data_IF_386746044433
#
_entry.id   IF_386746044433
#
_cell.length_a   1.000
_cell.length_b   1.000
_cell.length_c   1.000
_cell.angle_alpha   90.00
_cell.angle_beta   90.00
_cell.angle_gamma   90.00
#
_symmetry.space_group_name_H-M   'P 1'
#
loop_
_entity.id
_entity.type
_entity.pdbx_description
1 polymer ?
#
# COMPACT_ATOMS: atom_id res chain seq x y z
N UNK A 1 -16.59 29.81 24.02
CA UNK A 1 -16.08 29.63 22.66
C UNK A 1 -14.98 28.34 23.44
N UNK A 2 -15.35 27.09 23.63
CA UNK A 2 -14.39 25.59 23.70
C UNK A 2 -13.27 25.74 22.64
N UNK A 3 -12.08 26.30 22.80
CA UNK A 3 -10.97 25.63 22.02
C UNK A 3 -11.14 23.89 21.60
N UNK A 4 -11.26 23.96 20.54
CA UNK A 4 -11.12 22.26 19.95
C UNK A 4 -9.75 21.93 20.33
N UNK A 5 -9.63 20.86 20.74
CA UNK A 5 -8.05 20.47 20.40
C UNK A 5 -7.65 19.90 19.40
N UNK A 6 -6.57 20.29 19.09
CA UNK A 6 -5.46 20.66 17.85
C UNK A 6 -5.16 19.34 18.60
N UNK A 7 -5.28 18.24 17.62
CA UNK A 7 -4.62 16.53 18.14
C UNK A 7 -3.11 16.95 17.36
N UNK A 8 -2.24 17.41 17.88
CA UNK A 8 -0.70 17.28 17.41
C UNK A 8 -0.01 15.89 17.57
N UNK A 9 -0.28 15.04 16.12
CA UNK A 9 0.52 13.83 16.41
C UNK A 9 1.90 14.30 16.90
N UNK A 10 2.59 13.83 18.21
CA UNK A 10 3.44 13.55 18.37
C UNK A 10 4.21 11.82 17.69
N UNK A 11 4.80 11.96 16.52
CA UNK A 11 5.24 10.83 15.69
C UNK A 11 6.39 11.01 16.63
N UNK A 12 7.17 10.08 17.12
CA UNK A 12 8.06 9.63 17.24
C UNK A 12 9.72 10.47 16.80
N UNK A 13 10.27 11.52 17.33
CA UNK A 13 11.28 12.41 16.81
C UNK A 13 12.50 11.71 16.24
N UNK A 14 13.02 11.83 14.91
CA UNK A 14 14.41 11.18 14.62
C UNK A 14 15.02 10.04 15.16
N UNK A 15 14.87 9.11 15.75
CA UNK A 15 15.58 8.07 16.00
C UNK A 15 15.27 7.02 15.13
N UNK A 16 14.21 6.66 14.34
CA UNK A 16 13.90 6.06 13.01
C UNK A 16 14.49 5.79 11.65
N UNK A 17 15.22 7.32 11.57
CA UNK A 17 15.95 7.67 10.39
C UNK A 17 16.80 7.14 10.02
N UNK A 18 17.98 6.95 11.04
CA UNK A 18 19.14 6.41 10.86
C UNK A 18 19.32 4.99 10.69
N UNK A 19 18.95 4.36 9.40
CA UNK A 19 19.83 3.40 8.95
C UNK A 19 20.91 3.61 8.35
N UNK A 20 22.29 2.89 9.01
CA UNK A 20 23.18 3.20 8.56
C UNK A 20 23.31 2.37 6.94
N UNK A 21 23.45 3.20 5.89
CA UNK A 21 23.47 1.84 4.50
C UNK A 21 24.27 1.10 4.45
N UNK A 22 24.12 0.13 5.09
CA UNK A 22 25.28 -1.02 4.81
C UNK A 22 24.54 -1.73 3.81
N UNK A 23 25.37 -2.01 3.16
CA UNK A 23 25.10 -2.70 1.65
C UNK A 23 24.22 -4.58 1.84
N UNK A 24 22.92 -4.28 1.48
CA UNK A 24 22.25 -5.39 1.92
C UNK A 24 22.71 -6.40 1.25
N UNK A 25 22.91 -7.44 2.53
CA UNK A 25 23.61 -8.74 1.54
C UNK A 25 22.77 -9.96 1.05
N UNK A 26 21.77 -8.93 0.24
CA UNK A 26 20.61 -9.94 -0.84
C UNK A 26 21.34 -10.67 -1.73
N UNK A 27 21.06 -12.45 -1.39
CA UNK A 27 21.27 -12.85 -2.76
C UNK A 27 19.67 -14.33 -2.37
N UNK A 28 18.84 -13.32 -3.58
CA UNK A 28 17.77 -14.28 -3.56
C UNK A 28 17.43 -15.38 -4.45
N UNK A 29 18.69 -16.42 -4.30
CA UNK A 29 19.51 -17.41 -4.93
C UNK A 29 17.48 -18.67 -5.69
N UNK A 30 16.98 -18.91 -4.84
CA UNK A 30 15.33 -19.20 -5.13
C UNK A 30 14.46 -18.47 -5.40
N UNK A 31 14.17 -17.09 -5.68
CA UNK A 31 13.29 -16.42 -6.24
C UNK A 31 13.08 -16.64 -7.65
N UNK A 32 12.30 -17.48 -8.17
CA UNK A 32 12.11 -16.86 -9.64
C UNK A 32 12.34 -15.84 -10.42
N UNK A 33 11.91 -14.56 -9.76
CA UNK A 33 11.67 -13.10 -9.79
C UNK A 33 12.72 -12.46 -9.94
N UNK A 34 13.93 -12.98 -8.92
CA UNK A 34 15.26 -12.25 -8.93
C UNK A 34 16.47 -12.52 -9.40
N UNK A 35 17.22 -11.82 -10.29
CA UNK A 35 18.57 -12.10 -11.11
C UNK A 35 19.31 -11.74 -9.82
N UNK A 36 20.73 -12.49 -9.50
CA UNK A 36 21.69 -11.74 -8.75
C UNK A 36 21.29 -11.48 -7.23
N UNK A 37 20.92 -9.83 -7.23
CA UNK A 37 20.73 -8.79 -6.54
C UNK A 37 19.14 -8.28 -6.90
N UNK A 38 18.72 -7.93 -7.61
CA UNK A 38 17.21 -7.68 -8.54
C UNK A 38 16.39 -8.21 -8.47
N UNK A 39 15.21 -8.00 -8.13
CA UNK A 39 13.40 -8.42 -8.95
C UNK A 39 13.35 -7.37 -9.96
N UNK A 40 12.21 -8.61 -10.79
CA UNK A 40 12.10 -7.78 -11.86
C UNK A 40 10.72 -8.31 -12.40
N UNK A 41 10.00 -7.34 -12.87
CA UNK A 41 8.40 -7.38 -12.67
C UNK A 41 8.30 -8.27 -14.40
N UNK A 42 7.01 -8.87 -14.37
CA UNK A 42 6.77 -10.02 -15.15
C UNK A 42 6.59 -9.09 -16.88
N UNK A 43 6.70 -7.89 -16.70
CA UNK A 43 6.34 -7.52 -18.21
C UNK A 43 7.89 -6.22 -18.23
N UNK A 44 8.62 -6.87 -18.74
CA UNK A 44 10.23 -5.89 -19.19
C UNK A 44 9.66 -4.42 -19.67
N UNK A 45 9.96 -3.58 -19.40
CA UNK A 45 10.44 -2.51 -20.04
C UNK A 45 11.35 -2.25 -21.13
N UNK A 46 10.44 -2.35 -22.29
CA UNK A 46 11.17 -2.22 -23.72
C UNK A 46 11.49 -0.58 -24.22
N UNK A 47 12.67 -0.25 -23.57
CA UNK A 47 13.76 0.62 -24.63
C UNK A 47 14.28 1.53 -23.58
N UNK A 48 15.41 2.11 -23.58
CA UNK A 48 16.05 3.13 -23.03
C UNK A 48 15.52 4.30 -22.69
N UNK A 49 14.19 4.70 -23.10
CA UNK A 49 14.11 6.18 -23.49
C UNK A 49 13.51 7.27 -22.14
N UNK A 50 13.64 6.21 -20.62
CA UNK A 50 13.00 6.72 -19.82
C UNK A 50 13.78 8.12 -18.69
N UNK A 51 15.19 8.21 -19.11
CA UNK A 51 15.64 9.22 -18.44
C UNK A 51 16.16 10.99 -19.30
N UNK A 52 16.13 10.63 -20.58
CA UNK A 52 15.73 11.83 -21.18
C UNK A 52 14.11 12.53 -21.00
N UNK A 53 13.46 11.45 -20.92
CA UNK A 53 11.78 12.05 -21.16
C UNK A 53 11.65 12.71 -19.89
N UNK A 54 12.21 11.34 -18.52
CA UNK A 54 11.97 12.32 -16.85
C UNK A 54 12.46 13.57 -16.48
N UNK A 55 13.96 13.64 -17.82
CA UNK A 55 14.77 14.95 -17.39
C UNK A 55 13.74 16.13 -18.08
N UNK A 56 12.90 15.90 -19.06
CA UNK A 56 12.65 16.55 -19.99
C UNK A 56 11.02 17.18 -19.03
N UNK A 57 10.59 15.94 -18.63
CA UNK A 57 9.39 16.08 -17.69
C UNK A 57 9.93 16.94 -16.45
N UNK A 58 11.14 16.58 -15.70
CA UNK A 58 11.19 17.47 -14.90
C UNK A 58 11.29 19.01 -14.77
N UNK A 59 11.88 19.58 -16.02
CA UNK A 59 12.07 20.79 -16.73
C UNK A 59 11.10 21.40 -16.92
N UNK A 60 9.74 20.69 -17.58
CA UNK A 60 8.91 21.23 -17.90
C UNK A 60 7.55 21.27 -17.22
N UNK A 61 7.55 20.22 -16.02
CA UNK A 61 6.20 20.14 -14.82
C UNK A 61 5.73 22.16 -14.63
N UNK A 62 4.55 21.97 -14.64
CA UNK A 62 4.02 22.97 -14.13
C UNK A 62 3.65 22.60 -13.20
N UNK A 63 4.00 23.50 -11.46
CA UNK A 63 3.99 23.51 -10.10
C UNK A 63 2.07 23.27 -10.29
N UNK A 64 1.14 22.07 -10.00
CA UNK A 64 0.35 22.56 -9.79
C UNK A 64 -0.45 22.72 -8.18
N UNK A 65 -1.04 23.92 -7.98
CA UNK A 65 -1.65 24.48 -7.12
C UNK A 65 -3.14 23.98 -6.93
N UNK A 66 -3.75 23.31 -6.07
CA UNK A 66 -5.06 23.13 -6.01
C UNK A 66 -5.94 24.14 -5.86
N UNK A 67 -6.74 23.90 -6.55
CA UNK A 67 -7.54 25.65 -6.73
C UNK A 67 -8.68 25.46 -5.78
N UNK A 68 -9.04 24.15 -5.10
CA UNK A 68 -10.23 24.40 -4.35
C UNK A 68 -9.21 24.29 -2.76
N UNK A 69 -9.79 25.00 -1.58
CA UNK A 69 -9.62 24.68 -0.29
C UNK A 69 -9.82 23.26 0.04
N UNK A 70 -8.94 22.19 -0.49
CA UNK A 70 -9.16 20.57 -0.13
C UNK A 70 -9.61 20.89 1.32
N UNK A 71 -8.57 21.34 2.68
CA UNK A 71 -8.89 21.11 3.47
C UNK A 71 -10.33 21.42 4.17
N UNK A 72 -10.82 22.60 3.42
CA UNK A 72 -12.07 23.37 4.20
C UNK A 72 -13.26 22.26 3.31
N UNK A 73 -13.22 21.48 2.06
CA UNK A 73 -14.32 20.47 1.63
C UNK A 73 -13.79 19.09 2.04
N UNK A 74 -12.68 18.74 2.96
CA UNK A 74 -12.25 17.45 3.57
C UNK A 74 -13.14 18.08 4.91
N UNK A 75 -12.71 18.84 5.55
CA UNK A 75 -13.34 19.32 7.22
C UNK A 75 -15.28 19.09 7.05
N UNK A 76 -15.99 19.67 5.80
CA UNK A 76 -17.15 19.20 5.15
C UNK A 76 -17.67 18.06 4.94
N UNK A 77 -16.64 16.97 4.57
CA UNK A 77 -16.83 15.45 3.80
C UNK A 77 -17.23 14.85 5.76
N UNK A 78 -15.94 15.37 6.37
CA UNK A 78 -15.86 14.99 7.89
C UNK A 78 -17.06 14.75 8.94
N UNK A 79 -17.96 16.07 9.02
CA UNK A 79 -19.00 16.00 9.47
C UNK A 79 -19.80 15.48 9.23
N UNK A 80 -20.16 13.95 8.45
CA UNK A 80 -20.68 13.40 7.97
C UNK A 80 -20.59 12.06 8.94
N UNK A 81 -21.33 11.68 9.93
CA UNK A 81 -21.21 10.81 11.04
C UNK A 81 -21.17 9.13 10.35
N UNK A 82 -20.18 9.00 9.69
CA UNK A 82 -19.43 7.83 8.86
C UNK A 82 -19.08 7.63 10.89
N UNK A 83 -19.54 6.95 11.32
CA UNK A 83 -18.92 6.08 12.46
C UNK A 83 -17.39 5.72 12.49
N UNK A 84 -16.66 5.72 13.80
CA UNK A 84 -15.62 5.06 14.00
C UNK A 84 -15.20 3.67 13.78
N UNK A 85 -14.41 2.89 13.28
CA UNK A 85 -13.94 1.82 13.04
C UNK A 85 -14.01 1.28 14.56
N UNK A 86 -14.98 0.23 14.70
CA UNK A 86 -14.66 -0.59 16.43
C UNK A 86 -13.80 -2.09 16.22
N UNK A 87 -13.49 -2.93 17.75
CA UNK A 87 -13.37 -4.12 17.28
C UNK A 87 -14.89 -4.80 17.19
N UNK A 88 -14.38 -5.71 16.94
CA UNK A 88 -15.48 -6.88 15.78
C UNK A 88 -15.73 -7.84 16.75
N UNK A 89 -15.50 -8.43 17.58
CA UNK A 89 -14.76 -9.25 18.13
C UNK A 89 -16.12 -10.97 18.28
N UNK A 90 -17.56 -10.45 17.95
CA UNK A 90 -18.35 -11.70 18.07
C UNK A 90 -18.97 -11.06 16.15
N UNK A 91 -18.65 -10.85 15.48
CA UNK A 91 -18.54 -10.79 13.76
C UNK A 91 -18.40 -12.26 13.40
N UNK A 92 -19.52 -12.33 12.34
CA UNK A 92 -19.40 -13.74 11.48
C UNK A 92 -18.17 -13.15 10.38
N UNK A 93 -17.35 -14.06 9.83
CA UNK A 93 -16.81 -13.89 9.15
C UNK A 93 -16.96 -13.42 7.28
N UNK A 94 -18.04 -13.41 7.67
CA UNK A 94 -18.80 -12.96 6.11
C UNK A 94 -19.21 -11.28 6.31
N UNK A 95 -19.06 -10.07 7.23
CA UNK A 95 -19.43 -9.56 7.70
C UNK A 95 -17.96 -8.72 7.47
N UNK A 96 -17.67 -8.58 6.05
CA UNK A 96 -16.11 -7.12 5.75
C UNK A 96 -16.65 -5.72 6.14
N UNK A 97 -15.82 -4.55 6.34
CA UNK A 97 -15.80 -3.41 6.54
C UNK A 97 -13.95 -3.03 5.75
N UNK A 98 -14.77 -2.15 5.05
CA UNK A 98 -13.33 -0.99 4.38
C UNK A 98 -13.20 0.07 4.95
N UNK A 99 -12.66 1.00 5.08
CA UNK A 99 -12.48 2.22 6.02
C UNK A 99 -11.03 2.66 4.78
N UNK A 100 -11.34 3.66 3.93
CA UNK A 100 -10.29 4.15 3.62
C UNK A 100 -9.49 5.53 4.45
N UNK A 101 -7.95 5.47 4.96
CA UNK A 101 -7.40 6.16 5.62
C UNK A 101 -6.81 7.76 4.78
N UNK A 102 -6.69 7.10 3.77
CA UNK A 102 -5.59 8.15 2.77
C UNK A 102 -4.55 7.23 2.13
N UNK A 103 -4.60 7.94 1.07
CA UNK A 103 -3.53 7.40 -0.25
C UNK A 103 -3.80 5.58 -0.29
N UNK A 104 -2.16 5.01 -0.04
CA UNK A 104 -2.80 3.22 0.30
C UNK A 104 -2.76 3.13 1.37
N UNK A 105 -3.14 3.46 2.43
CA UNK A 105 -3.52 3.48 3.58
C UNK A 105 -5.02 3.09 4.07
N UNK A 106 -5.11 1.55 4.42
CA UNK A 106 -6.96 1.31 4.34
C UNK A 106 -6.86 0.36 5.20
N UNK A 107 -7.92 0.38 6.22
CA UNK A 107 -8.23 -0.47 7.46
C UNK A 107 -9.09 -1.38 6.76
N UNK A 108 -9.34 -2.60 6.99
CA UNK A 108 -9.61 -3.97 6.53
C UNK A 108 -10.15 -4.94 7.36
N UNK A 109 -11.62 -4.76 7.50
CA UNK A 109 -11.72 -5.41 8.39
C UNK A 109 -12.94 -6.70 7.92
N UNK A 110 -12.08 -8.29 8.81
CA UNK A 110 -13.17 -9.73 7.71
C UNK A 110 -13.39 -9.65 8.97
N UNK A 111 -14.53 -10.29 9.54
CA UNK A 111 -14.97 -10.77 10.72
C UNK A 111 -14.32 -9.81 11.67
N UNK A 112 -13.63 -10.59 12.81
CA UNK A 112 -13.14 -9.98 14.14
C UNK A 112 -11.95 -9.62 13.95
N UNK A 113 -11.25 -9.66 12.40
CA UNK A 113 -10.11 -9.37 12.01
C UNK A 113 -9.83 -8.00 11.55
N UNK A 114 -8.43 -7.18 12.05
CA UNK A 114 -8.51 -5.84 11.13
C UNK A 114 -6.99 -5.82 11.07
N UNK A 115 -7.15 -5.67 9.42
CA UNK A 115 -6.03 -5.80 8.80
C UNK A 115 -5.49 -4.02 8.19
N UNK A 116 -4.44 -3.50 8.40
CA UNK A 116 -3.99 -2.09 8.25
C UNK A 116 -3.03 -2.35 6.67
N UNK A 117 -3.23 -1.67 5.55
CA UNK A 117 -2.40 -1.79 4.44
C UNK A 117 -1.60 -0.16 4.68
N UNK A 118 -0.19 -0.37 4.05
CA UNK A 118 0.37 0.68 3.77
C UNK A 118 0.55 1.53 4.75
N UNK A 119 0.27 2.00 5.84
CA UNK A 119 0.23 2.56 7.00
C UNK A 119 1.18 3.54 7.24
N UNK A 120 0.54 4.54 6.51
CA UNK A 120 1.26 6.16 6.39
C UNK A 120 0.53 7.80 6.90
N UNK A 121 0.84 7.92 8.39
CA UNK A 121 0.46 8.89 8.82
C UNK A 121 1.43 10.17 8.98
N UNK A 122 2.73 10.37 8.05
CA UNK A 122 3.86 11.15 8.53
C UNK A 122 3.18 12.26 6.98
N UNK A 123 3.45 13.54 7.47
CA UNK A 123 3.11 14.35 6.47
C UNK A 123 3.74 14.51 5.16
N UNK A 124 4.97 13.90 4.97
CA UNK A 124 5.76 14.47 3.93
C UNK A 124 6.44 12.38 3.48
N UNK A 125 6.12 12.29 2.42
CA UNK A 125 6.75 11.17 2.03
C UNK A 125 7.63 11.42 1.62
N UNK A 126 9.00 11.12 2.37
CA UNK A 126 10.77 11.89 2.14
C UNK A 126 11.34 11.25 3.46
N UNK A 127 12.46 11.30 3.06
CA UNK A 127 13.75 10.91 3.63
C UNK A 127 13.82 11.67 4.88
N UNK A 128 13.69 13.29 4.28
CA UNK A 128 13.96 14.35 5.01
C UNK A 128 12.65 15.19 5.12
N UNK A 129 12.91 15.17 6.70
CA UNK A 129 11.91 16.22 7.39
C UNK A 129 11.44 17.52 6.62
N UNK A 130 10.04 17.42 6.43
CA UNK A 130 9.53 18.79 6.21
C UNK A 130 9.95 18.75 4.61
N UNK A 131 10.01 18.19 3.99
CA UNK A 131 10.62 17.80 2.55
C UNK A 131 10.49 17.16 1.91
N UNK A 132 10.38 16.87 0.61
CA UNK A 132 9.22 16.01 -0.08
C UNK A 132 7.66 16.44 -0.44
N UNK A 133 7.12 15.34 -1.02
CA UNK A 133 5.69 14.92 -1.46
C UNK A 133 5.27 15.30 0.64
N UNK A 134 3.96 16.71 0.39
CA UNK A 134 3.49 16.36 1.34
C UNK A 134 1.55 16.09 1.18
N UNK A 135 1.58 15.88 2.45
CA UNK A 135 0.17 15.06 2.64
C UNK A 135 -1.04 16.42 2.09
N UNK A 136 -1.90 15.69 1.23
CA UNK A 136 -2.81 16.97 1.04
C UNK A 136 -3.47 16.89 1.66
N UNK A 137 -4.79 15.57 1.95
CA UNK A 137 -5.47 15.75 3.24
C UNK A 137 -5.14 14.84 4.33
N UNK A 138 -6.01 15.39 5.84
CA UNK A 138 -5.11 14.88 6.94
C UNK A 138 -5.38 13.06 6.63
N UNK A 139 -5.21 12.08 7.21
CA UNK A 139 -5.65 10.55 7.72
C UNK A 139 -7.10 10.53 8.23
N UNK A 140 -7.70 9.77 7.40
CA UNK A 140 -9.34 9.80 8.21
C UNK A 140 -9.95 9.23 9.05
N UNK A 141 -8.94 8.47 10.02
CA UNK A 141 -9.05 7.83 10.76
C UNK A 141 -7.67 8.54 11.97
N UNK A 142 -7.51 8.62 12.94
CA UNK A 142 -6.46 9.15 13.93
C UNK A 142 -5.87 7.67 13.94
N UNK A 143 -4.37 7.62 14.45
CA UNK A 143 -3.87 6.94 14.90
C UNK A 143 -4.51 6.14 16.42
N UNK A 144 -4.69 7.08 17.11
CA UNK A 144 -5.09 7.05 18.44
C UNK A 144 -6.38 6.08 18.76
N UNK A 145 -7.81 6.57 17.25
CA UNK A 145 -9.22 5.85 17.19
C UNK A 145 -9.03 4.60 16.27
N UNK A 146 -8.15 4.17 15.97
CA UNK A 146 -8.20 2.38 15.54
C UNK A 146 -7.97 1.74 16.14
N UNK A 147 -8.92 0.58 15.63
CA UNK A 147 -8.97 -0.78 16.58
C UNK A 147 -8.01 -1.73 16.87
N UNK A 148 -7.98 -2.77 17.79
CA UNK A 148 -6.87 -3.30 17.47
C UNK A 148 -6.30 -4.02 16.20
N UNK A 149 -5.36 -3.34 15.59
CA UNK A 149 -4.79 -4.14 14.23
C UNK A 149 -4.09 -5.43 14.80
N UNK A 150 -4.28 -6.50 13.73
CA UNK A 150 -4.16 -7.79 13.90
C UNK A 150 -2.97 -8.16 12.62
N UNK A 151 -2.61 -7.62 11.85
CA UNK A 151 -1.66 -7.27 10.55
C UNK A 151 -1.36 -6.28 9.77
N UNK A 152 -0.46 -6.23 9.50
CA UNK A 152 -0.03 -4.89 8.28
C UNK A 152 0.31 -5.89 7.25
N UNK A 153 -0.10 -5.56 6.18
CA UNK A 153 0.14 -5.30 4.75
C UNK A 153 0.60 -4.51 4.09
N UNK A 154 2.24 -4.54 4.04
CA UNK A 154 3.25 -3.42 3.25
C UNK A 154 3.26 -4.07 1.92
N UNK A 155 2.95 -3.45 0.49
CA UNK A 155 2.99 -3.45 -0.65
C UNK A 155 4.42 -3.39 -0.80
N UNK A 156 4.81 -2.67 -0.39
CA UNK A 156 6.41 -2.66 -0.93
C UNK A 156 7.03 -1.61 -0.16
N UNK A 157 8.39 -0.67 -0.40
CA UNK A 157 9.04 0.34 0.47
C UNK A 157 9.53 1.81 -0.05
N UNK A 158 8.31 1.97 -1.03
CA UNK A 158 8.68 3.42 -1.29
C UNK A 158 8.31 4.19 -0.17
N UNK A 159 8.27 5.57 0.11
CA UNK A 159 8.26 6.32 1.30
C UNK A 159 6.90 6.53 1.76
N UNK A 160 5.77 6.80 0.61
CA UNK A 160 4.28 6.79 0.33
C UNK A 160 3.61 5.70 0.98
N UNK A 161 4.46 4.27 0.90
CA UNK A 161 3.87 3.00 1.31
C UNK A 161 4.45 2.60 2.94
N UNK A 162 5.90 3.09 2.94
CA UNK A 162 6.67 2.15 4.32
C UNK A 162 7.34 3.37 5.35
N UNK A 163 6.08 4.04 5.78
CA UNK A 163 6.42 5.21 6.98
C UNK A 163 6.78 4.30 8.31
N UNK A 164 7.90 4.48 8.45
CA UNK A 164 9.14 3.75 9.65
C UNK A 164 8.24 4.23 10.96
N UNK A 165 7.59 5.61 11.00
CA UNK A 165 7.74 6.27 11.88
C UNK A 165 6.34 5.74 12.71
N UNK A 166 4.88 5.90 11.68
CA UNK A 166 3.87 5.10 11.35
C UNK A 166 3.96 3.75 12.13
N UNK A 167 4.85 2.43 11.77
CA UNK A 167 4.93 1.19 11.61
C UNK A 167 5.49 1.11 12.93
N UNK A 168 6.42 2.14 13.54
CA UNK A 168 7.25 2.19 15.29
C UNK A 168 5.81 2.04 16.12
N UNK A 169 5.04 3.25 15.55
CA UNK A 169 3.74 3.36 16.35
C UNK A 169 2.61 2.35 16.73
N UNK A 170 2.53 1.79 15.60
CA UNK A 170 1.87 0.65 15.70
C UNK A 170 2.55 -0.56 16.25
N UNK A 171 3.76 -0.56 15.97
CA UNK A 171 4.44 -2.01 16.85
C UNK A 171 4.37 -1.84 18.20
N UNK A 172 5.10 -0.31 19.10
CA UNK A 172 4.57 -0.44 20.04
C UNK A 172 3.06 -0.43 20.79
N UNK A 173 1.89 -0.13 19.99
CA UNK A 173 0.80 -0.34 20.67
C UNK A 173 -0.34 -1.91 20.44
N UNK A 174 0.23 -2.39 18.73
CA UNK A 174 -0.46 -3.61 18.82
C UNK A 174 0.76 -5.07 18.98
N UNK A 175 1.63 -4.94 18.88
CA UNK A 175 3.00 -5.86 18.01
C UNK A 175 2.26 -6.49 17.17
N UNK A 176 1.45 -6.52 16.92
CA UNK A 176 1.39 -7.31 15.03
C UNK A 176 2.46 -7.59 14.27
N UNK A 177 2.50 -8.61 13.70
CA UNK A 177 2.83 -9.05 12.05
C UNK A 177 3.10 -8.05 11.48
N UNK A 178 4.33 -7.58 10.55
CA UNK A 178 3.96 -7.02 8.78
C UNK A 178 4.60 -8.53 7.97
N UNK A 179 3.46 -8.17 6.95
CA UNK A 179 3.52 -8.99 6.35
C UNK A 179 3.99 -8.03 4.56
N UNK A 180 5.01 -8.74 3.94
CA UNK A 180 5.27 -8.31 3.37
C UNK A 180 6.70 -8.64 1.90
N UNK A 181 7.01 -7.94 0.94
CA UNK A 181 7.80 -8.59 0.15
C UNK A 181 9.22 -9.15 0.37
N UNK A 182 9.77 -10.18 -0.11
CA UNK A 182 11.44 -10.16 0.32
C UNK A 182 12.33 -9.47 0.22
N UNK A 183 13.30 -8.94 0.85
CA UNK A 183 13.79 -7.80 1.54
C UNK A 183 13.57 -6.70 1.42
N UNK A 184 12.28 -6.31 2.23
CA UNK A 184 11.80 -5.25 2.65
C UNK A 184 12.42 -5.21 4.08
N UNK A 185 12.37 -6.22 5.01
CA UNK A 185 12.81 -6.52 6.22
C UNK A 185 14.21 -5.95 6.50
N UNK A 186 14.75 -5.58 5.59
CA UNK A 186 15.92 -4.94 5.61
C UNK A 186 15.83 -3.21 6.16
N UNK A 187 14.86 -2.61 5.61
CA UNK A 187 14.46 -1.51 6.13
C UNK A 187 13.64 -1.36 7.28
N UNK A 188 13.20 -2.33 7.81
CA UNK A 188 12.80 -2.45 9.41
C UNK A 188 13.20 -2.79 10.31
N UNK A 189 12.64 -2.37 11.31
CA UNK A 189 13.50 -2.75 13.08
C UNK A 189 13.59 -3.88 12.97
N UNK A 190 15.07 -4.44 13.98
CA UNK A 190 15.05 -5.95 14.26
C UNK A 190 14.04 -6.25 15.02
N UNK A 191 13.09 -5.52 16.00
CA UNK A 191 12.21 -5.48 16.77
C UNK A 191 10.88 -5.96 16.26
N UNK A 192 10.65 -5.52 15.01
CA UNK A 192 9.47 -5.90 14.30
C UNK A 192 9.45 -7.38 13.72
N UNK A 193 8.23 -8.14 14.50
CA UNK A 193 7.82 -9.43 13.57
C UNK A 193 7.45 -9.42 12.03
N UNK A 194 8.37 -9.55 11.13
CA UNK A 194 8.12 -9.11 9.79
C UNK A 194 8.41 -10.51 9.34
N UNK A 195 7.69 -11.03 8.18
CA UNK A 195 7.06 -12.12 7.73
C UNK A 195 7.33 -11.86 5.88
N UNK A 196 8.20 -12.13 5.86
CA UNK A 196 9.10 -11.67 4.19
C UNK A 196 7.98 -13.11 3.40
N UNK A 197 7.54 -12.95 1.98
CA UNK A 197 7.03 -13.71 1.14
C UNK A 197 7.24 -13.30 -0.39
N UNK A 198 7.53 -14.23 -1.08
CA UNK A 198 7.75 -14.07 -2.59
C UNK A 198 6.43 -14.18 -3.09
N UNK A 199 6.23 -13.79 -3.96
CA UNK A 199 4.54 -13.86 -5.11
C UNK A 199 4.54 -15.11 -5.09
N UNK A 200 2.97 -14.99 -5.09
CA UNK A 200 1.84 -16.42 -5.40
C UNK A 200 2.13 -17.39 -3.58
N UNK A 201 3.01 -16.59 -2.69
CA UNK A 201 3.06 -17.88 -1.35
C UNK A 201 2.00 -17.37 -0.78
N UNK A 202 1.45 -18.11 -0.30
CA UNK A 202 0.47 -18.04 0.68
C UNK A 202 1.14 -18.70 2.22
N UNK A 203 0.20 -17.66 3.11
CA UNK A 203 0.32 -18.22 5.09
C UNK A 203 -0.99 -18.42 5.66
N UNK A 204 -1.17 -19.12 6.25
CA UNK A 204 -2.32 -19.02 7.16
C UNK A 204 -2.27 -18.42 7.89
N UNK A 205 -3.02 -17.00 8.28
CA UNK A 205 -3.25 -16.07 9.13
C UNK A 205 -4.40 -16.88 10.14
N UNK A 206 -4.93 -17.11 10.56
CA UNK A 206 -5.96 -17.88 10.91
C UNK A 206 -7.32 -19.06 10.13
N UNK A 207 -7.61 -20.08 10.94
CA UNK A 207 -8.46 -20.97 10.06
C UNK A 207 -9.09 -20.45 8.82
N UNK A 208 -9.96 -19.66 9.14
CA UNK A 208 -10.45 -18.87 8.19
C UNK A 208 -10.01 -18.23 7.32
N UNK A 209 -8.85 -17.88 7.62
CA UNK A 209 -8.30 -16.49 6.83
C UNK A 209 -6.88 -16.70 6.82
N UNK A 210 -6.16 -17.06 5.10
CA UNK A 210 -5.21 -17.37 4.75
C UNK A 210 -4.71 -15.78 3.69
N UNK A 211 -2.81 -15.04 4.27
CA UNK A 211 -2.59 -13.95 3.38
C UNK A 211 -1.99 -14.92 2.29
N UNK A 212 -2.42 -14.01 0.71
CA UNK A 212 -1.43 -14.14 -0.25
C UNK A 212 -0.60 -13.16 -0.80
N UNK A 213 0.12 -12.78 -1.50
CA UNK A 213 1.73 -12.09 -1.54
C UNK A 213 1.18 -12.45 -3.40
N UNK A 214 0.73 -10.99 -3.79
CA UNK A 214 0.81 -11.18 -5.52
C UNK A 214 1.35 -10.66 -6.10
N UNK A 215 1.62 -11.33 -7.29
CA UNK A 215 2.53 -9.98 -7.85
C UNK A 215 1.95 -8.42 -8.24
N UNK A 216 2.78 -7.47 -8.84
CA UNK A 216 2.54 -6.21 -9.39
C UNK A 216 3.56 -5.34 -9.99
N UNK A 217 2.87 -5.06 -11.30
CA UNK A 217 3.80 -4.10 -11.99
C UNK A 217 4.73 -3.09 -11.75
N UNK A 218 5.37 -2.81 -11.14
CA UNK A 218 5.97 -1.61 -10.63
C UNK A 218 7.48 -1.78 -10.44
N UNK A 219 7.99 -1.58 -8.92
CA UNK A 219 9.02 -0.96 -8.29
C UNK A 219 9.37 -1.48 -7.13
N UNK A 220 10.66 -1.04 -6.59
CA UNK A 220 10.86 -0.98 -5.36
C UNK A 220 12.24 0.32 -5.25
N UNK A 221 12.53 0.98 -4.08
CA UNK A 221 13.82 1.43 -3.74
C UNK A 221 13.49 2.95 -2.59
N UNK A 222 14.20 3.26 -1.67
CA UNK A 222 14.54 4.54 -1.05
C UNK A 222 15.22 5.06 -1.28
N UNK A 223 16.76 4.83 -1.79
CA UNK A 223 17.62 5.32 -2.58
C UNK A 223 17.97 5.37 -3.65
N UNK A 224 19.20 5.70 -4.03
CA UNK A 224 19.96 5.51 -5.57
C UNK A 224 20.47 4.74 -5.83
N UNK A 225 20.94 3.62 -4.88
CA UNK A 225 21.57 2.70 -5.21
C UNK A 225 20.43 0.80 -4.61
N UNK A 226 19.31 1.38 -4.24
CA UNK A 226 18.75 -0.01 -3.84
C UNK A 226 17.16 0.30 -4.62
N UNK A 227 17.26 0.12 -5.95
CA UNK A 227 16.24 0.62 -6.59
C UNK A 227 16.12 -1.18 -7.33
N UNK A 228 14.91 -2.07 -6.86
CA UNK A 228 14.00 -2.72 -6.88
C UNK A 228 14.98 -4.17 -5.86
N UNK A 229 15.64 -3.75 -5.19
CA UNK A 229 16.58 -4.71 -4.63
C UNK A 229 15.72 -5.51 -3.56
N UNK A 230 14.49 -4.93 -3.05
CA UNK A 230 13.22 -5.06 -2.95
C UNK A 230 12.13 -6.17 -3.49
N UNK A 231 11.17 -6.75 -3.08
CA UNK A 231 10.06 -7.30 -4.24
C UNK A 231 8.51 -6.50 -3.62
N UNK A 232 8.24 -5.87 -4.53
CA UNK A 232 6.80 -5.64 -4.31
C UNK A 232 5.91 -6.03 -4.97
N UNK A 233 4.36 -5.91 -4.24
CA UNK A 233 3.50 -6.83 -4.84
C UNK A 233 2.11 -6.37 -3.99
N UNK A 234 1.15 -6.41 -4.32
CA UNK A 234 -0.11 -6.61 -3.57
C UNK A 234 -0.66 -7.94 -2.76
N UNK A 235 -2.00 -7.92 -1.93
CA UNK A 235 -2.25 -9.21 -0.94
C UNK A 235 -3.82 -9.45 -1.24
N UNK A 236 -3.60 -10.58 -1.54
CA UNK A 236 -5.41 -11.38 -0.89
C UNK A 236 -5.42 -11.98 0.27
N UNK A 237 -6.43 -11.44 1.12
CA UNK A 237 -6.86 -11.57 2.55
C UNK A 237 -7.95 -13.11 1.75
N UNK A 238 -7.93 -14.26 1.93
CA UNK A 238 -8.52 -15.36 0.62
C UNK A 238 -9.31 -15.73 2.12
N UNK A 239 -10.44 -16.27 2.15
CA UNK A 239 -11.41 -16.53 2.84
C UNK A 239 -12.44 -17.77 1.88
N UNK A 240 -13.54 -18.50 2.94
CA UNK A 240 -14.04 -19.25 1.89
C UNK A 240 -15.41 -18.59 1.10
N UNK A 241 -15.56 -17.32 1.70
CA UNK A 241 -16.74 -16.43 1.01
C UNK A 241 -15.88 -15.25 0.02
N UNK A 242 -15.11 -15.92 -0.34
CA UNK A 242 -13.78 -15.03 -1.88
C UNK A 242 -12.97 -14.05 -0.94
N UNK A 243 -11.92 -13.12 -2.08
CA UNK A 243 -10.71 -12.59 -1.13
C UNK A 243 -10.96 -11.25 -1.19
N UNK A 244 -10.60 -10.89 -0.52
CA UNK A 244 -10.09 -8.89 -0.24
C UNK A 244 -9.02 -8.50 -0.76
N UNK A 245 -8.78 -7.98 -2.16
CA UNK A 245 -8.07 -8.09 -2.65
C UNK A 245 -7.22 -6.11 -2.87
N UNK A 246 -5.77 -6.26 -2.11
CA UNK A 246 -5.26 -4.59 -1.91
C UNK A 246 -4.31 -4.92 -3.46
N UNK A 247 -3.96 -4.21 -4.26
CA UNK A 247 -2.89 -4.37 -5.62
C UNK A 247 -1.71 -3.75 -5.06
N UNK A 248 -1.49 -2.41 -3.64
CA UNK A 248 -0.39 -1.44 -3.41
C UNK A 248 -0.41 -0.35 -5.12
N UNK A 249 0.59 -0.38 -5.28
CA UNK A 249 0.59 0.62 -6.44
C UNK A 249 1.43 -0.52 -8.03
N UNK A 250 0.59 -0.51 -8.53
CA UNK A 250 0.55 -1.39 -10.04
C UNK A 250 0.48 -0.64 -11.40
N UNK A 251 1.41 -0.85 -12.80
CA UNK A 251 0.76 -0.58 -13.72
C UNK A 251 -0.57 -2.02 -14.11
N UNK A 252 -1.32 -2.05 -14.74
CA UNK A 252 -2.22 -2.95 -15.73
C UNK A 252 -1.32 -4.12 -16.62
N UNK A 253 -1.19 -5.51 -15.55
CA UNK A 253 -0.60 -6.35 -16.23
C UNK A 253 -1.51 -7.49 -16.01
N UNK A 254 -0.67 -8.76 -16.99
CA UNK A 254 -1.52 -10.10 -16.80
C UNK A 254 -1.63 -10.47 -15.77
N UNK A 255 -1.32 -10.27 -14.74
CA UNK A 255 -1.49 -10.62 -13.36
C UNK A 255 -2.74 -10.57 -12.56
N UNK A 256 -3.23 -9.27 -13.10
CA UNK A 256 -5.08 -9.53 -12.43
C UNK A 256 -6.14 -10.92 -12.87
N UNK A 257 -5.62 -11.10 -13.80
CA UNK A 257 -6.16 -12.40 -14.47
C UNK A 257 -5.74 -13.54 -13.64
N UNK A 258 -4.29 -13.94 -13.25
CA UNK A 258 -3.71 -14.58 -13.03
C UNK A 258 -3.85 -14.37 -11.27
N UNK A 259 -4.13 -13.43 -11.00
CA UNK A 259 -5.01 -14.16 -9.32
C UNK A 259 -6.64 -14.07 -9.24
N UNK A 260 -7.05 -13.59 -10.36
CA UNK A 260 -8.98 -14.29 -10.73
C UNK A 260 -8.55 -16.03 -11.01
N UNK A 261 -7.84 -16.52 -11.65
CA UNK A 261 -7.43 -17.75 -12.33
C UNK A 261 -7.47 -18.72 -10.46
N UNK A 262 -6.37 -18.05 -9.92
CA UNK A 262 -5.81 -18.77 -8.76
C UNK A 262 -6.72 -18.75 -7.21
N UNK A 263 -7.63 -17.54 -7.52
CA UNK A 263 -7.85 -17.14 -6.18
C UNK A 263 -9.97 -17.17 -6.23
N UNK A 264 -10.08 -17.13 -7.54
CA UNK A 264 -11.54 -17.07 -8.00
C UNK A 264 -12.16 -15.23 -7.84
N UNK A 265 -13.07 -15.35 -7.66
CA UNK A 265 -13.42 -13.31 -7.48
C UNK A 265 -13.67 -13.01 -6.69
N UNK A 266 -12.66 -11.74 -6.82
CA UNK A 266 -12.44 -10.61 -5.70
C UNK A 266 -13.98 -10.24 -4.94
N UNK A 267 -13.98 -10.49 -3.84
CA UNK A 267 -15.08 -10.02 -3.34
C UNK A 267 -15.11 -8.49 -3.38
N UNK A 268 -14.07 -7.89 -2.58
CA UNK A 268 -13.52 -6.29 -2.43
C UNK A 268 -11.82 -6.40 -3.30
N UNK A 269 -11.71 -5.21 -4.53
CA UNK A 269 -10.46 -4.98 -5.07
C UNK A 269 -10.15 -3.35 -4.70
N UNK A 270 -9.05 -3.38 -4.16
CA UNK A 270 -8.44 -1.65 -3.48
C UNK A 270 -7.62 -1.88 -4.75
N UNK A 271 -7.68 -0.81 -6.14
CA UNK A 271 -6.95 -0.55 -7.17
C UNK A 271 -6.79 0.88 -7.04
N UNK A 272 -4.79 0.85 -7.40
CA UNK A 272 -4.69 2.77 -7.47
C UNK A 272 -4.67 3.22 -8.93
N UNK A 273 -5.37 4.13 -8.57
CA UNK A 273 -5.82 5.33 -9.75
C UNK A 273 -5.29 6.48 -10.04
N UNK A 274 -4.17 6.71 -9.11
CA UNK A 274 -3.45 8.15 -8.53
C UNK A 274 -2.11 7.54 -9.64
N UNK A 275 -1.22 8.84 -9.62
CA UNK A 275 0.66 8.64 -9.88
C UNK A 275 0.55 8.24 -11.49
N UNK A 276 -0.69 8.29 -12.43
CA UNK A 276 -0.55 7.82 -13.91
C UNK A 276 0.01 9.21 -15.03
N UNK A 277 -0.16 10.13 -14.62
CA UNK A 277 0.73 10.88 -15.10
C UNK A 277 2.32 11.05 -15.28
N UNK A 278 3.10 11.51 -15.60
CA UNK A 278 2.71 11.93 -17.26
C UNK A 278 2.78 10.18 -18.10
N UNK A 279 1.67 9.83 -18.68
CA UNK A 279 1.38 8.44 -19.02
C UNK A 279 2.66 7.83 -19.68
N UNK A 280 2.86 8.35 -20.52
CA UNK A 280 4.77 8.20 -21.56
C UNK A 280 5.37 7.40 -20.18
N UNK A 281 5.93 7.77 -18.93
CA UNK A 281 6.15 7.79 -18.65
C UNK A 281 5.54 6.24 -16.83
N UNK A 282 4.85 6.96 -16.91
CA UNK A 282 4.03 5.90 -15.76
C UNK A 282 3.35 4.74 -16.02
N UNK A 283 2.86 4.22 -16.97
CA UNK A 283 2.11 3.40 -17.39
C UNK A 283 2.58 2.00 -17.28
N UNK A 284 4.10 2.28 -17.59
CA UNK A 284 4.71 1.31 -17.01
C UNK A 284 4.97 0.29 -15.11
N UNK A 285 4.51 1.58 -14.29
CA UNK A 285 4.02 1.31 -13.15
C UNK A 285 2.78 1.54 -12.36
N UNK A 286 2.24 2.35 -13.19
CA UNK A 286 0.80 3.15 -12.22
C UNK A 286 -0.29 2.83 -13.67
N UNK A 287 -1.26 2.50 -12.92
CA UNK A 287 -2.77 2.17 -13.36
C UNK A 287 -3.19 3.88 -13.92
N UNK A 288 -3.93 4.28 -15.00
CA UNK A 288 -5.17 5.26 -15.17
C UNK A 288 -6.53 4.95 -14.72
N UNK A 289 -7.56 5.39 -14.55
CA UNK A 289 -8.79 4.61 -14.22
C UNK A 289 -9.23 3.96 -15.11
N UNK A 290 -8.94 4.26 -16.27
CA UNK A 290 -9.32 3.34 -17.76
C UNK A 290 -8.62 1.68 -17.36
N UNK A 291 -7.16 1.85 -16.83
CA UNK A 291 -6.52 0.36 -16.44
C UNK A 291 -7.10 0.04 -15.27
N UNK A 292 -7.51 0.95 -14.71
CA UNK A 292 -7.91 -0.14 -12.99
C UNK A 292 -9.83 -0.32 -13.93
N UNK A 293 -10.77 -0.07 -14.81
CA UNK A 293 -11.56 -0.68 -14.83
C UNK A 293 -11.05 -2.17 -15.50
N UNK A 294 -10.60 -2.32 -16.23
CA UNK A 294 -9.84 -3.06 -17.04
C UNK A 294 -9.46 -4.47 -15.61
N UNK A 295 -8.72 -3.98 -15.00
CA UNK A 295 -8.22 -4.73 -13.57
C UNK A 295 -9.45 -5.38 -12.92
N UNK A 296 -10.39 -4.54 -12.50
CA UNK A 296 -11.41 -5.16 -11.86
C UNK A 296 -12.52 -5.64 -12.77
N UNK A 297 -12.69 -5.53 -13.91
CA UNK A 297 -13.29 -6.94 -14.90
C UNK A 297 -12.48 -8.26 -15.19
N UNK A 298 -10.76 -7.96 -14.77
CA UNK A 298 -10.73 -9.11 -14.47
C UNK A 298 -10.15 -10.10 -13.37
N UNK A 299 -10.65 -9.40 -12.17
CA UNK A 299 -10.77 -9.64 -10.96
C UNK A 299 -11.80 -10.33 -10.46
N UNK A 300 -13.20 -9.87 -11.42
CA UNK A 300 -14.26 -9.90 -11.30
C UNK A 300 -15.06 -10.27 -12.14
N UNK A 301 -15.65 -10.84 -12.64
CA UNK A 301 -16.62 -11.72 -13.50
C UNK A 301 -18.48 -11.80 -13.39
N UNK A 302 -18.16 -11.31 -11.94
CA UNK A 302 -19.51 -11.47 -11.19
C UNK A 302 -20.62 -9.96 -10.96
N UNK A 303 -19.75 -8.68 -11.00
CA UNK A 303 -20.61 -8.11 -10.93
C UNK A 303 -20.38 -6.47 -12.46
N UNK A 304 -21.00 -7.28 -13.40
CA UNK A 304 -21.70 -6.35 -14.23
C UNK A 304 -23.51 -6.71 -13.82
N UNK A 305 -23.63 -5.83 -12.61
CA UNK A 305 -25.36 -5.69 -11.98
C UNK A 305 -25.48 -4.74 -13.77
N UNK A 306 -26.12 -5.71 -14.28
CA UNK A 306 -27.11 -4.99 -15.75
C UNK A 306 -28.26 -4.11 -14.49
N UNK A 307 -27.62 -2.26 -15.19
CA UNK A 307 -28.65 -1.74 -14.99
C UNK A 307 -29.89 -1.96 -15.28
N UNK A 308 -30.91 -2.34 -14.03
CA UNK A 308 -32.57 -2.62 -14.62
C UNK A 308 -33.23 -1.39 -14.77
#
# INVERSE_FOLDING_TARGET
MKEKPTLTYQLPTQSCWTHTWSKPPFRYADSEHASSNHFHNQIKRSGAKGSKELLRWLATRESFTWQVDIQQEYESRINTPIGLPKNRPNVDMDDWQVWFVGHATVLIQIGPFNFLTDPVWCEYASPLQGRGPRRVCPAGIALEQLPTIHGVLLSHNHYDHMDLATLHWLHQKFAMPIYTGLGNRYYLSKDFHVIEMDWWQMIPFHDEVTIAYTPAQHGSGRGLRDQNKALWGGFSLITQKGHCFFAGDTAYSPHFKEIHERFGDARIALLPIGAYEPRQLMHYVHMNPQDALHAHLDLSLIHISEPT
#
